data_IF_386802257701
#
_entry.id   IF_386802257701
#
_cell.length_a   1.000
_cell.length_b   1.000
_cell.length_c   1.000
_cell.angle_alpha   90.00
_cell.angle_beta   90.00
_cell.angle_gamma   90.00
#
_symmetry.space_group_name_H-M   'P 1'
#
loop_
_entity.id
_entity.type
_entity.pdbx_description
1 polymer ?
#
# COMPACT_ATOMS: atom_id res chain seq x y z
N UNK A 1 -28.38 30.90 -50.91
CA UNK A 1 -29.86 31.54 -50.24
C UNK A 1 -30.69 30.19 -50.71
N UNK A 2 -31.41 30.12 -49.47
CA UNK A 2 -32.89 29.40 -48.96
C UNK A 2 -33.02 29.76 -48.17
N UNK A 3 -33.61 30.41 -47.00
CA UNK A 3 -34.47 30.58 -46.09
C UNK A 3 -35.67 29.35 -45.81
N UNK A 4 -35.80 29.16 -44.63
CA UNK A 4 -37.01 28.18 -44.09
C UNK A 4 -37.20 28.12 -42.83
N UNK A 5 -37.71 29.37 -42.28
CA UNK A 5 -38.55 28.89 -40.81
C UNK A 5 -39.51 28.59 -40.40
N UNK A 6 -39.82 27.74 -39.53
CA UNK A 6 -41.32 27.21 -39.44
C UNK A 6 -40.95 26.53 -37.95
N UNK A 7 -41.56 26.69 -36.70
CA UNK A 7 -43.12 27.48 -36.27
C UNK A 7 -43.18 27.00 -35.11
N UNK A 8 -43.97 27.42 -34.31
CA UNK A 8 -44.45 27.50 -32.72
C UNK A 8 -45.30 26.45 -32.44
N UNK A 9 -45.00 25.69 -31.70
CA UNK A 9 -46.72 25.12 -30.85
C UNK A 9 -46.06 25.30 -29.48
N UNK A 10 -47.07 25.64 -28.55
CA UNK A 10 -47.46 25.79 -27.34
C UNK A 10 -48.09 24.36 -26.24
N UNK A 11 -47.92 24.15 -25.55
CA UNK A 11 -47.98 23.36 -24.45
C UNK A 11 -48.03 23.42 -23.20
N UNK A 12 -48.73 24.17 -22.00
CA UNK A 12 -49.39 23.76 -20.68
C UNK A 12 -48.49 23.29 -19.96
N UNK A 13 -48.70 24.22 -18.97
CA UNK A 13 -48.01 24.40 -17.27
C UNK A 13 -49.32 23.49 -16.60
N UNK A 14 -48.91 22.48 -16.26
CA UNK A 14 -49.59 22.33 -14.51
C UNK A 14 -48.51 22.02 -13.27
N UNK A 15 -48.70 22.32 -12.62
CA UNK A 15 -48.45 21.50 -11.07
C UNK A 15 -46.72 21.24 -10.40
N UNK A 16 -46.19 22.49 -9.85
CA UNK A 16 -45.22 21.85 -8.96
C UNK A 16 -45.72 20.66 -8.23
N UNK A 17 -44.49 19.67 -7.96
CA UNK A 17 -45.09 18.70 -6.96
C UNK A 17 -43.79 18.84 -6.37
N UNK A 18 -44.07 19.42 -4.86
CA UNK A 18 -42.67 19.50 -4.25
C UNK A 18 -42.23 17.98 -3.57
N UNK A 19 -40.91 17.49 -4.26
CA UNK A 19 -40.82 16.32 -3.63
C UNK A 19 -39.24 17.49 -3.40
N UNK A 20 -39.06 17.53 -1.60
CA UNK A 20 -37.77 17.66 -1.35
C UNK A 20 -36.74 16.71 -1.31
N UNK A 21 -36.12 15.88 -2.25
CA UNK A 21 -34.76 14.77 -2.43
C UNK A 21 -33.95 15.51 -1.67
N UNK A 22 -33.76 15.78 -0.55
CA UNK A 22 -32.63 15.80 0.04
C UNK A 22 -31.41 14.88 -0.34
N UNK A 23 -30.96 15.80 -1.39
CA UNK A 23 -29.82 15.92 -2.15
C UNK A 23 -28.70 15.81 -1.21
N UNK A 24 -28.51 14.52 -1.04
CA UNK A 24 -27.27 14.17 -0.26
C UNK A 24 -25.99 14.13 -1.29
N UNK A 25 -25.56 15.40 -0.93
CA UNK A 25 -24.25 15.65 -1.78
C UNK A 25 -23.19 14.31 -1.09
N UNK A 26 -23.21 14.05 -2.14
CA UNK A 26 -21.88 12.69 -2.31
C UNK A 26 -20.55 13.69 -2.72
N UNK A 27 -19.76 13.95 -1.46
CA UNK A 27 -18.54 14.79 -2.34
C UNK A 27 -17.33 13.66 -2.78
N UNK A 28 -17.73 13.91 -3.82
CA UNK A 28 -16.83 12.40 -4.82
C UNK A 28 -15.66 12.82 -4.68
N UNK A 29 -15.17 13.45 -3.53
CA UNK A 29 -13.43 13.77 -3.28
C UNK A 29 -13.06 12.05 -3.48
N UNK A 30 -11.87 11.62 -3.88
CA UNK A 30 -11.18 10.93 -3.35
C UNK A 30 -10.58 10.28 -1.95
N UNK A 31 -11.56 9.45 -1.31
CA UNK A 31 -11.07 9.30 0.35
C UNK A 31 -10.05 8.87 -0.38
N UNK A 32 -8.86 8.99 0.88
CA UNK A 32 -7.85 8.45 1.46
C UNK A 32 -7.82 7.51 2.30
N UNK A 33 -8.00 6.42 2.21
CA UNK A 33 -8.36 5.32 2.86
C UNK A 33 -7.11 5.06 3.90
N UNK A 34 -6.05 5.42 3.53
CA UNK A 34 -4.80 5.33 3.98
C UNK A 34 -4.18 6.08 5.09
N UNK A 35 -5.31 7.15 5.59
CA UNK A 35 -4.56 7.61 6.58
C UNK A 35 -4.11 7.63 8.09
N UNK A 36 -4.74 6.32 8.73
CA UNK A 36 -4.39 5.54 9.63
C UNK A 36 -3.09 4.91 9.35
N UNK A 37 -1.91 5.56 9.63
CA UNK A 37 -0.34 5.00 9.93
C UNK A 37 -0.35 4.39 10.90
N UNK A 38 0.24 2.87 11.13
CA UNK A 38 -0.03 2.38 12.41
C UNK A 38 1.28 2.22 12.94
N UNK A 39 2.38 2.23 11.80
CA UNK A 39 3.57 2.43 11.95
C UNK A 39 4.61 2.84 11.01
N UNK A 40 5.74 3.38 11.27
CA UNK A 40 6.84 4.53 10.60
C UNK A 40 7.54 3.90 10.88
N UNK A 41 8.65 3.51 9.93
CA UNK A 41 9.86 2.81 10.20
C UNK A 41 10.71 3.21 8.86
N UNK A 42 12.64 3.12 9.22
CA UNK A 42 13.42 2.70 8.38
C UNK A 42 14.26 0.94 8.75
N UNK A 43 14.94 1.25 7.15
CA UNK A 43 15.90 0.09 7.31
C UNK A 43 17.00 0.19 6.43
N UNK A 44 18.18 -0.50 7.03
CA UNK A 44 19.47 -0.22 5.96
C UNK A 44 19.30 -0.92 4.90
N UNK A 45 19.42 -0.52 4.08
CA UNK A 45 19.21 -0.80 2.20
C UNK A 45 20.82 -2.23 2.32
N UNK A 46 20.14 -2.92 1.05
CA UNK A 46 20.83 -4.11 1.45
C UNK A 46 22.47 -3.87 0.84
N UNK A 47 22.84 -2.90 0.16
CA UNK A 47 23.76 -3.02 0.04
C UNK A 47 25.03 -3.23 1.02
N UNK A 48 26.20 -3.77 1.39
CA UNK A 48 27.08 -3.28 2.62
C UNK A 48 27.87 -2.41 2.21
N UNK A 49 27.67 -1.76 0.98
CA UNK A 49 28.44 -0.37 0.40
C UNK A 49 28.48 0.87 1.13
N UNK A 50 27.23 0.81 1.84
CA UNK A 50 26.57 2.32 2.35
C UNK A 50 25.34 1.77 3.62
N UNK A 51 25.27 2.96 4.43
CA UNK A 51 24.73 3.37 5.91
C UNK A 51 23.48 3.63 4.95
N UNK A 52 23.03 3.84 3.87
CA UNK A 52 21.68 4.73 3.53
C UNK A 52 19.94 3.43 3.76
N UNK A 53 19.04 4.21 4.32
CA UNK A 53 17.79 3.93 4.31
C UNK A 53 16.81 3.45 3.33
N UNK A 54 16.36 2.47 3.46
CA UNK A 54 15.02 2.69 3.10
C UNK A 54 13.48 3.00 4.07
N UNK A 55 12.97 3.87 3.50
CA UNK A 55 11.85 4.35 4.58
C UNK A 55 10.38 3.63 4.16
N UNK A 56 9.73 2.84 4.71
CA UNK A 56 8.34 2.62 4.75
C UNK A 56 7.10 3.02 5.81
N UNK A 57 5.74 2.71 5.72
CA UNK A 57 4.92 2.63 6.48
C UNK A 57 3.94 1.44 6.38
N UNK A 58 3.22 1.42 7.36
CA UNK A 58 2.30 0.56 7.72
C UNK A 58 0.73 1.19 7.91
N UNK A 59 0.02 0.82 7.15
CA UNK A 59 -1.67 1.64 7.16
C UNK A 59 -2.41 0.33 7.16
N UNK A 60 -3.43 0.56 8.16
CA UNK A 60 -4.91 -0.02 8.00
C UNK A 60 -5.61 0.88 6.95
N UNK A 61 -6.25 -0.04 6.17
CA UNK A 61 -7.00 0.58 5.35
C UNK A 61 -8.20 0.93 6.33
N UNK A 62 -8.82 1.80 6.15
CA UNK A 62 -10.25 2.46 6.86
C UNK A 62 -11.43 1.45 6.33
N UNK A 63 -11.72 1.37 5.28
CA UNK A 63 -12.69 0.30 4.79
C UNK A 63 -12.31 -1.53 4.38
N UNK A 64 -11.30 -1.35 4.29
CA UNK A 64 -11.06 -2.69 3.92
C UNK A 64 -10.74 -3.78 5.72
N UNK A 65 -10.28 -2.81 6.56
CA UNK A 65 -9.63 -3.25 8.16
C UNK A 65 -8.84 -4.67 7.92
N UNK A 66 -7.35 -3.81 6.78
CA UNK A 66 -6.55 -4.45 6.21
C UNK A 66 -5.11 -4.00 6.42
N UNK A 67 -4.42 -4.72 6.21
CA UNK A 67 -3.30 -3.44 6.81
C UNK A 67 -2.29 -3.56 5.18
N UNK A 68 -1.66 -2.77 5.14
CA UNK A 68 -0.70 -2.07 4.11
C UNK A 68 0.55 -2.04 4.28
N UNK A 69 1.39 -2.43 3.02
CA UNK A 69 3.23 -1.68 3.62
C UNK A 69 3.05 -0.93 2.18
N UNK A 70 3.81 0.20 2.16
CA UNK A 70 4.45 0.95 1.19
C UNK A 70 6.00 1.03 2.17
N UNK A 71 6.32 1.71 0.75
CA UNK A 71 7.68 2.70 0.95
C UNK A 71 7.46 3.99 0.64
N UNK A 72 8.17 4.37 1.66
CA UNK A 72 7.48 5.94 1.58
C UNK A 72 8.72 7.14 1.46
N UNK A 73 10.08 6.25 1.47
CA UNK A 73 11.33 6.92 0.65
C UNK A 73 12.62 6.37 0.64
N UNK A 74 13.69 6.97 0.13
CA UNK A 74 15.01 6.16 0.22
C UNK A 74 16.25 7.46 0.37
N UNK A 75 16.91 6.77 0.70
CA UNK A 75 18.14 7.73 1.17
C UNK A 75 19.32 7.36 -0.51
N UNK A 76 20.15 8.29 -1.10
CA UNK A 76 21.47 7.44 -1.72
C UNK A 76 20.67 7.27 -3.11
N UNK A 77 19.67 7.79 -3.20
CA UNK A 77 18.59 7.99 -4.34
C UNK A 77 18.24 6.22 -4.99
N UNK A 78 17.87 6.01 -6.70
CA UNK A 78 17.43 5.10 -6.61
C UNK A 78 15.80 5.03 -6.84
N UNK A 79 15.06 4.88 -8.01
CA UNK A 79 13.21 5.13 -8.16
C UNK A 79 12.96 4.14 -7.44
N UNK A 80 11.50 4.58 -6.68
CA UNK A 80 10.65 3.89 -6.20
C UNK A 80 9.01 3.71 -6.03
N UNK A 81 8.00 3.25 -6.27
CA UNK A 81 7.22 3.36 -6.03
C UNK A 81 6.69 3.61 -4.82
N UNK A 82 5.42 4.31 -5.03
CA UNK A 82 5.21 4.55 -3.38
C UNK A 82 3.20 4.26 -2.90
N UNK A 83 3.24 3.00 -3.66
CA UNK A 83 2.20 1.90 -4.00
C UNK A 83 1.99 1.19 -2.34
N UNK A 84 0.82 1.24 -2.40
CA UNK A 84 0.36 0.64 -1.15
C UNK A 84 0.00 -0.86 -1.38
N UNK A 85 0.64 -2.24 -0.95
CA UNK A 85 0.96 -3.00 -1.09
C UNK A 85 0.27 -3.95 0.31
N UNK A 86 -0.54 -5.21 -0.28
CA UNK A 86 -1.46 -5.74 0.83
C UNK A 86 -0.13 -6.59 1.73
N UNK A 87 -0.79 -6.16 2.65
CA UNK A 87 0.68 -6.63 3.49
C UNK A 87 -0.29 -8.70 3.84
N UNK A 88 -1.10 -9.45 3.36
CA UNK A 88 -1.67 -10.50 3.20
C UNK A 88 -0.88 -11.39 1.87
N UNK A 89 -0.97 -10.15 1.06
CA UNK A 89 0.26 -11.02 -0.53
C UNK A 89 1.13 -11.41 -0.26
N UNK A 90 2.05 -10.21 1.06
CA UNK A 90 3.52 -10.00 1.33
C UNK A 90 3.70 -11.37 2.01
N UNK A 91 3.04 -11.62 2.88
CA UNK A 91 2.75 -12.89 3.83
C UNK A 91 2.54 -14.40 3.06
N UNK A 92 1.46 -14.24 1.97
CA UNK A 92 1.48 -15.11 1.01
C UNK A 92 2.92 -15.54 0.16
N UNK A 93 3.61 -14.19 -0.12
CA UNK A 93 4.83 -14.43 -0.94
C UNK A 93 6.34 -15.37 0.02
N UNK A 94 6.21 -14.94 1.09
CA UNK A 94 6.78 -14.96 2.29
C UNK A 94 6.77 -16.49 2.64
N UNK A 95 5.31 -17.00 3.12
CA UNK A 95 5.11 -18.63 3.10
C UNK A 95 5.34 -19.62 2.17
N UNK A 96 5.19 -19.01 0.91
CA UNK A 96 5.71 -19.68 0.10
C UNK A 96 7.32 -20.20 -0.38
N UNK A 97 8.22 -19.48 0.36
CA UNK A 97 9.99 -19.64 0.15
C UNK A 97 10.23 -20.21 1.14
N UNK A 98 9.30 -21.39 2.48
CA UNK A 98 9.73 -22.07 3.19
C UNK A 98 11.12 -21.61 4.30
N UNK A 99 12.15 -22.99 4.26
CA UNK A 99 13.11 -22.79 5.18
C UNK A 99 14.28 -22.29 4.37
N UNK A 100 14.03 -21.99 2.57
CA UNK A 100 15.02 -21.77 1.83
C UNK A 100 15.41 -20.46 1.50
N UNK A 101 16.71 -20.19 1.15
CA UNK A 101 17.13 -19.37 1.00
C UNK A 101 17.13 -18.50 -0.20
N UNK A 102 16.57 -17.12 -0.55
CA UNK A 102 15.63 -16.80 -1.89
C UNK A 102 15.81 -15.68 -2.12
N UNK A 103 16.11 -15.11 -3.48
CA UNK A 103 15.66 -13.66 -3.74
C UNK A 103 15.05 -12.63 -3.57
N UNK A 104 14.92 -11.51 -3.73
CA UNK A 104 14.59 -9.99 -3.05
C UNK A 104 13.45 -10.08 -4.53
N UNK A 105 13.57 -10.68 -5.46
CA UNK A 105 13.14 -10.60 -6.72
C UNK A 105 11.57 -11.58 -6.81
N UNK A 106 11.37 -12.86 -5.52
CA UNK A 106 9.90 -12.58 -5.13
C UNK A 106 9.11 -11.24 -4.59
N UNK A 107 9.45 -10.46 -4.30
CA UNK A 107 8.48 -9.34 -4.26
C UNK A 107 8.22 -8.86 -5.26
N UNK A 108 8.50 -8.69 -6.64
CA UNK A 108 7.88 -8.33 -8.02
C UNK A 108 6.65 -8.59 -7.94
N UNK A 109 6.17 -9.52 -7.48
CA UNK A 109 4.89 -10.34 -8.12
C UNK A 109 3.60 -9.03 -7.47
N UNK A 110 3.93 -8.64 -6.18
CA UNK A 110 3.02 -8.06 -5.09
C UNK A 110 3.24 -6.49 -5.65
N UNK A 111 4.00 -6.03 -6.79
CA UNK A 111 3.87 -4.43 -7.14
C UNK A 111 3.33 -4.28 -8.32
N UNK A 112 2.39 -3.97 -8.63
CA UNK A 112 1.93 -3.52 -9.98
C UNK A 112 2.58 -3.43 -10.93
N UNK A 113 3.98 -2.62 -10.86
CA UNK A 113 4.72 -2.23 -11.65
C UNK A 113 5.94 -1.25 -11.10
N UNK A 114 6.55 -0.18 -12.16
CA UNK A 114 7.38 1.08 -11.43
C UNK A 114 8.48 0.51 -11.45
N UNK A 115 9.36 1.09 -10.22
CA UNK A 115 10.91 0.88 -9.95
C UNK A 115 11.40 -0.94 -9.81
N UNK A 116 12.56 -0.74 -10.66
CA UNK A 116 12.77 -2.13 -10.88
C UNK A 116 13.71 -2.47 -9.11
N UNK A 117 13.68 -0.94 -8.72
CA UNK A 117 14.17 -0.93 -7.05
C UNK A 117 13.59 -1.87 -6.09
N UNK A 118 11.86 -1.83 -5.97
CA UNK A 118 10.89 -2.57 -5.62
C UNK A 118 11.47 -3.32 -4.74
N UNK A 119 11.12 -4.46 -5.64
CA UNK A 119 11.55 -5.70 -4.70
C UNK A 119 13.01 -5.83 -3.76
N UNK A 120 13.87 -4.88 -3.86
CA UNK A 120 15.18 -4.64 -3.01
C UNK A 120 15.01 -3.93 -1.77
N UNK A 121 14.05 -3.00 -1.96
CA UNK A 121 14.06 -2.00 -1.14
C UNK A 121 12.53 -2.43 -0.16
N UNK A 122 11.76 -2.99 -0.64
CA UNK A 122 10.63 -4.45 0.28
C UNK A 122 11.37 -4.55 0.58
N UNK A 123 12.41 -5.70 0.55
CA UNK A 123 13.04 -7.41 0.96
C UNK A 123 13.77 -6.17 2.17
N UNK A 124 14.12 -5.12 1.87
CA UNK A 124 15.29 -3.81 3.11
C UNK A 124 14.09 -3.53 4.40
N UNK A 125 13.09 -3.14 3.84
CA UNK A 125 11.65 -3.03 5.15
C UNK A 125 11.91 -3.73 5.75
N UNK A 126 11.62 -5.11 5.12
CA UNK A 126 10.98 -6.86 5.42
C UNK A 126 12.17 -7.19 6.88
N UNK A 127 13.56 -7.08 6.36
CA UNK A 127 14.46 -7.02 7.44
C UNK A 127 14.26 -6.07 8.46
N UNK A 128 13.64 -5.14 7.92
CA UNK A 128 13.76 -3.98 9.26
C UNK A 128 12.83 -4.40 10.13
N UNK A 129 11.48 -4.68 9.97
CA UNK A 129 10.22 -5.10 10.07
C UNK A 129 10.81 -6.85 10.84
N UNK A 130 11.89 -7.51 10.83
CA UNK A 130 12.49 -8.85 11.57
C UNK A 130 10.69 -10.12 11.01
N UNK A 131 10.54 -9.94 9.56
CA UNK A 131 10.60 -10.71 9.02
C UNK A 131 11.30 -11.53 7.86
N UNK A 132 12.44 -10.91 7.84
CA UNK A 132 13.33 -11.32 7.34
C UNK A 132 14.79 -11.61 7.63
N UNK A 133 15.24 -12.19 7.52
CA UNK A 133 17.02 -12.11 7.17
C UNK A 133 18.09 -12.03 6.84
N UNK A 134 18.82 -11.78 6.62
CA UNK A 134 20.21 -11.91 5.41
C UNK A 134 20.47 -13.55 5.65
N UNK A 135 20.44 -14.39 4.93
CA UNK A 135 21.49 -15.01 4.55
C UNK A 135 22.48 -15.74 4.97
N UNK A 136 23.31 -16.22 5.56
CA UNK A 136 24.57 -16.71 5.41
C UNK A 136 25.46 -17.12 4.28
N UNK A 137 24.63 -17.55 3.21
CA UNK A 137 25.19 -17.73 2.05
C UNK A 137 25.71 -16.33 1.50
N UNK A 138 24.76 -15.11 1.64
CA UNK A 138 24.58 -13.93 1.18
C UNK A 138 24.18 -12.87 1.56
N UNK A 139 24.75 -11.54 1.42
CA UNK A 139 24.06 -10.42 1.60
C UNK A 139 22.84 -10.37 0.92
N UNK A 140 22.22 -10.75 -0.11
CA UNK A 140 21.18 -10.64 -1.11
C UNK A 140 20.58 -11.47 -1.70
N UNK A 141 20.52 -12.48 -0.85
CA UNK A 141 19.55 -13.75 -0.38
C UNK A 141 19.05 -13.24 1.38
N UNK A 142 17.71 -13.88 1.33
CA UNK A 142 16.95 -13.97 2.92
C UNK A 142 16.51 -15.35 2.89
N UNK A 143 16.56 -15.26 4.10
CA UNK A 143 15.59 -16.91 4.86
C UNK A 143 14.49 -15.97 6.06
N UNK A 144 13.18 -16.98 6.23
CA UNK A 144 12.18 -16.14 6.48
C UNK A 144 13.48 -16.25 8.32
N UNK A 145 13.11 -14.92 9.10
CA UNK A 145 13.68 -14.92 10.68
C UNK A 145 12.91 -16.53 11.43
N UNK A 146 13.68 -16.27 12.46
CA UNK A 146 13.10 -17.78 13.21
C UNK A 146 11.84 -17.33 14.02
N UNK A 147 11.25 -16.38 14.98
CA UNK A 147 10.66 -15.74 15.20
C UNK A 147 9.24 -14.99 14.57
N UNK A 148 9.23 -15.61 12.89
CA UNK A 148 8.40 -14.95 11.56
C UNK A 148 7.13 -14.91 12.20
N UNK A 149 6.84 -16.10 12.80
CA UNK A 149 5.54 -16.57 13.06
C UNK A 149 4.34 -15.20 14.08
N UNK A 150 5.34 -15.22 14.93
CA UNK A 150 4.85 -14.79 16.24
C UNK A 150 5.01 -13.14 15.82
N UNK A 151 6.49 -12.41 15.16
CA UNK A 151 6.41 -10.96 14.31
C UNK A 151 5.26 -10.74 13.52
N UNK A 152 5.25 -11.63 12.01
CA UNK A 152 3.86 -11.37 11.64
C UNK A 152 2.45 -11.10 12.39
N UNK A 153 2.12 -12.02 13.65
CA UNK A 153 0.57 -11.87 14.16
C UNK A 153 1.09 -10.37 14.81
N UNK A 154 1.98 -10.21 15.35
CA UNK A 154 2.51 -8.88 16.32
C UNK A 154 1.68 -7.73 14.93
N UNK A 155 2.24 -7.96 13.89
CA UNK A 155 2.17 -6.60 13.10
C UNK A 155 1.08 -6.58 12.88
N UNK A 156 0.33 -7.94 12.32
CA UNK A 156 -0.97 -8.08 11.79
C UNK A 156 -2.51 -7.37 12.97
N UNK A 157 -1.78 -8.17 14.63
CA UNK A 157 -2.44 -7.31 15.67
C UNK A 157 -2.71 -5.80 15.18
N UNK A 158 -2.11 -4.84 14.71
CA UNK A 158 -2.35 -3.53 14.71
C UNK A 158 -3.15 -3.43 13.95
N UNK A 159 -4.21 -4.08 13.00
CA UNK A 159 -5.50 -3.71 12.31
C UNK A 159 -6.83 -3.94 13.58
N UNK A 160 -6.71 -4.38 14.74
CA UNK A 160 -7.47 -3.82 15.43
C UNK A 160 -7.18 -2.93 17.09
N UNK A 161 -5.86 -2.72 16.81
CA UNK A 161 -5.16 -1.69 18.06
C UNK A 161 -5.73 -0.50 18.46
N UNK A 162 -6.94 0.00 19.11
CA UNK A 162 -6.81 1.36 18.90
C UNK A 162 -5.55 2.18 19.48
N UNK A 163 -4.77 2.73 18.28
CA UNK A 163 -3.97 3.57 18.93
C UNK A 163 -4.11 4.34 19.58
N UNK A 164 -4.09 4.21 20.51
CA UNK A 164 -3.86 4.74 22.56
C UNK A 164 -2.55 5.60 22.12
N UNK A 165 -2.26 7.23 21.23
CA UNK A 165 -2.03 7.79 21.13
C UNK A 165 -1.68 8.91 22.52
N UNK A 166 -0.26 8.48 22.78
CA UNK A 166 0.26 9.14 23.77
C UNK A 166 0.89 10.94 23.66
#
# INVERSE_FOLDING_TARGET
MARKTNQKQEAVLPEVVESNEQVTVTDDSPVDHFTNIVLDGKAKKLSPKTENHVFYQLSVHDDMNSLFLRLSGNEGGGLHSKEWVAFEDIIAMLNAQDDKPFKSTVFKSVFKGGSANNAGFMAAALRGLLLILPSEKSVFLHVLAPDYEQRRDELLSLVGGENEAK
#
